data_IF_867175971893
#
_entry.id   IF_867175971893
#
_cell.length_a   1.000
_cell.length_b   1.000
_cell.length_c   1.000
_cell.angle_alpha   90.00
_cell.angle_beta   90.00
_cell.angle_gamma   90.00
#
_symmetry.space_group_name_H-M   'P 1'
#
loop_
_entity.id
_entity.type
_entity.pdbx_description
1 polymer ?
#
# COMPACT_ATOMS: atom_id res chain seq x y z
N UNK A 1 11.87 4.30 -1.28
CA UNK A 1 11.48 5.01 0.08
C UNK A 1 11.03 4.36 1.25
N UNK A 2 11.75 4.29 2.46
CA UNK A 2 11.87 3.58 3.66
C UNK A 2 10.07 4.47 3.68
N UNK A 3 9.45 3.02 4.89
CA UNK A 3 7.73 3.80 4.81
C UNK A 3 8.89 4.64 6.53
N UNK A 4 7.73 5.24 6.69
CA UNK A 4 7.92 6.33 8.34
C UNK A 4 6.22 6.02 8.74
N UNK A 5 6.33 5.86 10.23
CA UNK A 5 5.29 5.27 11.16
C UNK A 5 4.99 6.74 11.68
N UNK A 6 3.52 6.59 11.90
CA UNK A 6 3.17 7.63 12.54
C UNK A 6 2.34 7.41 13.79
N UNK A 7 2.33 7.98 14.74
CA UNK A 7 1.90 7.44 16.17
C UNK A 7 0.47 8.67 16.14
N UNK A 8 -0.83 8.08 16.99
CA UNK A 8 -1.63 8.91 17.51
C UNK A 8 -2.67 8.23 18.53
N UNK A 9 -3.17 9.04 19.39
CA UNK A 9 -4.44 8.83 20.61
C UNK A 9 -5.71 7.78 19.71
N UNK A 10 -5.85 7.21 20.44
CA UNK A 10 -7.28 6.49 19.66
C UNK A 10 -7.94 7.63 20.00
N UNK A 11 -8.98 7.96 18.59
CA UNK A 11 -9.96 8.54 18.31
C UNK A 11 -11.12 7.87 18.98
N UNK A 12 -12.13 8.80 19.43
CA UNK A 12 -13.92 8.36 18.98
C UNK A 12 -14.37 7.92 18.02
N UNK A 13 -15.65 6.67 17.92
CA UNK A 13 -16.09 6.55 17.20
C UNK A 13 -17.09 8.24 16.53
N UNK A 14 -16.42 8.57 15.17
CA UNK A 14 -16.42 9.74 14.33
C UNK A 14 -16.10 10.58 14.29
N UNK A 15 -14.92 10.91 15.34
CA UNK A 15 -14.49 12.09 15.26
C UNK A 15 -13.22 12.03 14.22
N UNK A 16 -12.98 13.33 14.13
CA UNK A 16 -12.12 13.56 13.06
C UNK A 16 -11.26 14.82 13.82
N UNK A 17 -10.04 14.57 13.65
CA UNK A 17 -8.66 14.86 14.00
C UNK A 17 -7.67 15.82 12.79
N UNK A 18 -7.08 17.26 12.85
CA UNK A 18 -6.30 17.07 11.37
C UNK A 18 -4.77 17.53 12.75
N UNK A 19 -3.48 16.65 11.59
CA UNK A 19 -2.79 16.83 12.49
C UNK A 19 -1.79 17.89 10.94
N UNK A 20 -0.85 18.66 12.34
CA UNK A 20 -1.17 20.29 11.76
C UNK A 20 0.51 19.59 11.12
N UNK A 21 1.86 19.30 12.01
CA UNK A 21 2.91 18.23 11.72
C UNK A 21 2.67 17.36 10.14
N UNK A 22 2.20 16.54 10.32
CA UNK A 22 1.81 15.51 8.63
C UNK A 22 1.00 16.22 8.08
N UNK A 23 -0.10 17.16 8.12
CA UNK A 23 -0.67 18.49 7.30
C UNK A 23 -2.13 17.10 6.63
N UNK A 24 -2.62 16.29 7.34
CA UNK A 24 -3.77 15.38 7.05
C UNK A 24 -4.70 15.46 8.25
N UNK A 25 -6.20 15.10 8.21
CA UNK A 25 -6.91 14.37 8.24
C UNK A 25 -6.83 13.01 8.99
N UNK A 26 -6.89 12.74 10.23
CA UNK A 26 -7.28 11.53 10.85
C UNK A 26 -8.47 11.13 11.42
N UNK A 27 -9.21 10.66 10.80
CA UNK A 27 -10.64 9.82 11.42
C UNK A 27 -10.76 8.53 11.72
N UNK A 28 -11.92 8.70 13.01
CA UNK A 28 -12.28 7.31 12.78
C UNK A 28 -13.65 7.04 12.86
N UNK A 29 -14.08 5.68 11.41
CA UNK A 29 -15.48 5.54 11.29
C UNK A 29 -16.17 5.31 12.73
N UNK A 30 -17.76 5.09 12.49
CA UNK A 30 -18.73 4.92 13.35
C UNK A 30 -19.99 5.65 13.58
N UNK A 31 -20.30 7.02 12.74
CA UNK A 31 -21.10 7.45 12.23
C UNK A 31 -21.63 7.28 11.05
N UNK A 32 -23.28 7.72 10.63
CA UNK A 32 -23.60 7.88 9.82
C UNK A 32 -23.24 9.11 8.97
N UNK A 33 -23.46 10.53 9.35
CA UNK A 33 -22.74 11.35 9.54
C UNK A 33 -22.06 12.28 9.76
N UNK A 34 -21.21 13.36 9.38
CA UNK A 34 -20.68 14.31 10.18
C UNK A 34 -21.91 15.47 9.97
N UNK A 35 -20.99 16.43 11.53
CA UNK A 35 -21.46 17.70 11.45
C UNK A 35 -21.70 18.44 10.28
N UNK A 36 -22.72 19.20 9.67
CA UNK A 36 -22.81 19.85 8.11
C UNK A 36 -21.72 20.64 8.28
N UNK A 37 -21.14 21.43 9.17
CA UNK A 37 -20.11 22.17 9.26
C UNK A 37 -18.87 21.70 9.09
N UNK A 38 -18.47 20.77 9.37
CA UNK A 38 -17.29 20.20 9.18
C UNK A 38 -16.39 20.11 7.35
N UNK A 39 -15.47 20.80 7.31
CA UNK A 39 -14.64 20.60 5.86
C UNK A 39 -14.75 19.30 5.42
N UNK A 40 -14.76 17.92 5.99
CA UNK A 40 -14.93 16.53 5.79
C UNK A 40 -16.26 16.08 5.51
N UNK A 41 -17.61 17.37 5.92
CA UNK A 41 -18.97 16.09 5.88
C UNK A 41 -19.67 15.77 3.95
N UNK A 42 -18.66 17.11 3.46
CA UNK A 42 -19.11 16.38 1.98
C UNK A 42 -18.25 15.12 1.34
N UNK A 43 -17.24 14.82 1.85
CA UNK A 43 -16.01 13.61 1.54
C UNK A 43 -16.50 12.52 2.33
N UNK A 44 -16.82 12.86 3.63
CA UNK A 44 -17.58 11.55 4.57
C UNK A 44 -18.86 11.05 3.72
N UNK A 45 -19.43 11.72 3.21
CA UNK A 45 -20.96 11.21 2.69
C UNK A 45 -20.75 10.65 1.34
N UNK A 46 -19.92 10.58 0.67
CA UNK A 46 -19.30 9.36 -0.28
C UNK A 46 -19.06 8.80 -0.14
N UNK A 47 -18.48 8.21 1.38
CA UNK A 47 -17.71 7.07 1.55
C UNK A 47 -19.10 5.92 1.54
N UNK A 48 -19.30 4.39 1.39
CA UNK A 48 -20.02 3.21 1.62
C UNK A 48 -20.56 3.62 2.86
N UNK A 49 -21.93 3.29 3.20
CA UNK A 49 -22.49 3.22 4.77
C UNK A 49 -21.90 1.98 5.23
N UNK A 50 -21.44 0.85 4.90
CA UNK A 50 -20.52 0.06 5.32
C UNK A 50 -19.27 0.48 6.46
N UNK A 51 -18.50 1.27 5.56
CA UNK A 51 -17.84 1.91 6.12
C UNK A 51 -18.04 3.10 7.04
N UNK A 52 -18.73 4.01 6.64
CA UNK A 52 -19.09 5.25 7.78
C UNK A 52 -19.65 4.54 9.16
N UNK A 53 -19.89 3.14 9.22
CA UNK A 53 -20.85 2.60 10.62
C UNK A 53 -19.73 1.42 10.97
N UNK A 54 -18.97 1.36 10.40
CA UNK A 54 -17.72 0.56 11.28
C UNK A 54 -16.70 0.95 12.31
N UNK A 55 -16.80 1.09 13.41
CA UNK A 55 -15.99 1.61 14.58
C UNK A 55 -14.58 1.29 14.21
N UNK A 56 -13.99 0.25 13.96
CA UNK A 56 -12.87 -0.37 13.18
C UNK A 56 -12.15 0.29 12.55
N UNK A 57 -13.02 0.78 11.42
CA UNK A 57 -12.35 1.23 10.73
C UNK A 57 -11.47 2.92 10.52
N UNK A 58 -10.42 3.32 10.34
CA UNK A 58 -9.71 4.38 10.59
C UNK A 58 -9.35 5.06 9.49
N UNK A 59 -9.52 6.43 8.91
CA UNK A 59 -9.56 7.16 7.45
C UNK A 59 -8.45 8.15 7.85
N UNK A 60 -7.57 8.24 6.25
CA UNK A 60 -6.79 9.64 6.14
C UNK A 60 -7.19 10.40 5.33
N UNK A 61 -7.39 11.89 5.56
CA UNK A 61 -7.74 12.54 3.81
C UNK A 61 -6.63 13.71 4.10
N UNK A 62 -5.71 13.81 2.69
CA UNK A 62 -4.90 14.96 3.10
C UNK A 62 -5.57 16.33 2.46
N UNK A 63 -6.83 16.32 1.39
CA UNK A 63 -7.36 17.30 1.48
C UNK A 63 -8.79 17.26 1.62
N UNK A 64 -9.95 18.11 1.36
CA UNK A 64 -11.09 18.10 2.04
C UNK A 64 -12.15 17.62 0.39
N UNK A 65 -11.40 17.50 -0.47
CA UNK A 65 -11.92 16.90 -1.64
C UNK A 65 -11.61 16.22 -2.11
N UNK A 66 -10.09 15.39 -1.88
CA UNK A 66 -9.28 14.43 -2.91
C UNK A 66 -10.17 12.82 -2.44
N UNK A 67 -9.63 11.90 -1.66
CA UNK A 67 -9.53 10.61 -1.36
C UNK A 67 -9.33 10.47 0.25
N UNK A 68 -10.80 9.24 0.73
CA UNK A 68 -10.05 8.94 1.86
C UNK A 68 -9.24 7.48 1.59
N UNK A 69 -7.88 7.48 2.31
CA UNK A 69 -7.34 6.47 2.42
C UNK A 69 -7.60 5.62 3.79
N UNK A 70 -7.93 4.39 3.71
CA UNK A 70 -8.47 3.19 4.70
C UNK A 70 -7.53 2.92 5.05
N UNK A 71 -7.71 2.53 6.55
CA UNK A 71 -5.97 2.19 7.15
C UNK A 71 -7.02 1.05 8.41
N UNK A 72 -6.58 -0.21 7.47
CA UNK A 72 -6.93 -1.41 7.92
C UNK A 72 -5.95 -2.46 9.32
N UNK A 73 -6.04 -3.42 9.23
CA UNK A 73 -5.00 -4.42 10.05
C UNK A 73 -4.23 -4.75 8.60
N UNK A 74 -3.16 -5.09 8.75
CA UNK A 74 -2.73 -5.62 8.26
C UNK A 74 -2.89 -7.61 7.80
N UNK A 75 -3.08 -7.77 6.64
CA UNK A 75 -3.23 -9.43 6.14
C UNK A 75 -2.53 -10.03 6.66
N UNK A 76 -2.74 -10.84 8.05
CA UNK A 76 -1.57 -12.33 8.48
C UNK A 76 -2.07 -13.36 8.76
N UNK A 77 -1.24 -14.27 8.57
CA UNK A 77 -1.34 -15.62 8.39
C UNK A 77 -1.10 -15.88 10.19
N UNK A 78 -2.17 -16.47 10.62
CA UNK A 78 -1.48 -16.95 11.82
C UNK A 78 -0.67 -18.05 12.16
N UNK A 79 -0.01 -18.12 13.32
CA UNK A 79 0.94 -18.69 13.38
C UNK A 79 0.51 -20.32 13.61
N UNK A 80 0.72 -21.52 13.41
CA UNK A 80 0.13 -22.55 13.37
C UNK A 80 -0.08 -23.08 15.08
N UNK A 81 0.52 -22.58 15.88
CA UNK A 81 0.19 -22.33 17.50
C UNK A 81 -0.37 -21.07 18.25
N UNK A 82 -0.71 -20.15 17.70
CA UNK A 82 -1.74 -18.91 17.94
C UNK A 82 -3.02 -19.84 17.76
N UNK A 83 -3.24 -19.06 19.11
CA UNK A 83 -4.73 -19.16 19.60
C UNK A 83 -5.77 -17.97 18.73
N UNK A 84 -6.81 -18.68 17.84
CA UNK A 84 -7.76 -18.15 17.11
C UNK A 84 -8.88 -17.49 17.63
N UNK A 85 -9.43 -16.17 17.80
CA UNK A 85 -8.86 -15.69 16.62
C UNK A 85 -7.84 -14.94 17.19
N UNK A 86 -7.19 -14.89 16.28
CA UNK A 86 -5.23 -14.09 16.89
C UNK A 86 -5.80 -12.55 17.43
N UNK A 87 -4.93 -11.69 18.41
CA UNK A 87 -5.60 -10.70 19.07
C UNK A 87 -4.58 -9.56 17.35
N UNK A 88 -5.66 -8.46 17.57
CA UNK A 88 -5.32 -7.37 17.02
C UNK A 88 -3.63 -6.86 16.86
N UNK A 89 -3.17 -6.44 15.58
CA UNK A 89 -1.95 -5.43 15.57
C UNK A 89 -2.25 -3.97 16.25
N UNK A 90 -1.03 -3.75 17.06
CA UNK A 90 -1.29 -2.35 17.52
C UNK A 90 -1.40 -1.13 16.26
N UNK A 91 -0.59 -2.02 15.10
CA UNK A 91 -0.49 -0.25 13.95
C UNK A 91 -2.00 -0.83 12.83
N UNK A 92 -1.90 -0.20 12.00
CA UNK A 92 -2.53 -0.01 10.91
C UNK A 92 -1.70 0.30 9.33
N UNK A 93 -2.65 -0.29 8.77
CA UNK A 93 -1.35 -0.23 7.38
C UNK A 93 -2.89 0.31 6.37
N UNK A 94 -2.46 0.81 4.81
CA UNK A 94 -3.38 1.07 3.97
C UNK A 94 -3.78 -0.05 3.42
N UNK A 95 -5.27 -0.11 3.34
CA UNK A 95 -5.98 -1.12 3.21
C UNK A 95 -7.02 -0.56 1.95
N UNK A 96 -6.90 0.31 1.50
CA UNK A 96 -7.95 0.62 0.22
C UNK A 96 -7.87 2.31 -0.36
N UNK A 97 -8.63 2.66 -0.97
CA UNK A 97 -8.79 3.80 -0.82
C UNK A 97 -10.43 3.99 -1.14
N UNK A 98 -11.59 5.06 -1.08
CA UNK A 98 -12.67 5.57 -1.34
C UNK A 98 -12.45 7.07 -1.86
N UNK A 99 -12.80 7.29 -3.17
CA UNK A 99 -12.54 8.66 -3.47
C UNK A 99 -14.41 9.37 -3.39
N UNK A 100 -13.62 10.72 -3.67
CA UNK A 100 -15.05 11.69 -3.24
C UNK A 100 -16.25 11.24 -4.08
N UNK A 101 -16.00 10.50 -5.02
CA UNK A 101 -17.49 9.74 -5.70
C UNK A 101 -17.99 8.45 -5.14
N UNK A 102 -17.07 7.92 -4.14
CA UNK A 102 -17.54 6.60 -3.25
C UNK A 102 -17.20 5.38 -4.05
N UNK A 103 -16.12 5.92 -5.15
CA UNK A 103 -15.77 4.28 -5.97
C UNK A 103 -14.25 3.99 -4.95
N UNK A 104 -14.43 3.04 -4.96
CA UNK A 104 -13.64 2.13 -3.72
C UNK A 104 -12.39 1.52 -4.70
N UNK A 105 -11.46 1.58 -3.95
CA UNK A 105 -10.83 0.40 -4.43
C UNK A 105 -9.55 -0.01 -3.26
N UNK A 106 -10.35 -1.74 -3.14
CA UNK A 106 -9.34 -2.41 -2.23
C UNK A 106 -7.76 -2.82 -2.28
N UNK A 107 -6.99 -2.83 -1.47
CA UNK A 107 -5.78 -3.37 -1.81
C UNK A 107 -5.73 -4.61 -1.30
N UNK A 108 -5.26 -5.75 -1.55
CA UNK A 108 -4.84 -6.74 -1.10
C UNK A 108 -2.81 -7.41 -1.31
N UNK A 109 -2.62 -7.46 0.05
CA UNK A 109 -1.10 -7.83 0.05
C UNK A 109 -0.72 -9.34 0.96
N UNK A 110 0.08 -9.66 0.36
CA UNK A 110 1.38 -10.49 0.47
C UNK A 110 1.64 -10.86 1.47
N UNK A 111 0.64 -11.90 1.87
CA UNK A 111 0.61 -12.33 3.77
C UNK A 111 2.26 -12.82 4.12
N UNK A 112 3.17 -13.59 2.97
CA UNK A 112 4.21 -14.01 3.33
C UNK A 112 5.36 -14.32 1.77
N UNK A 113 6.81 -14.10 2.40
CA UNK A 113 7.39 -14.42 1.25
C UNK A 113 8.59 -13.22 1.27
N UNK A 114 9.74 -12.52 -0.12
CA UNK A 114 10.03 -11.81 0.34
C UNK A 114 9.30 -10.30 -0.08
N UNK A 115 8.35 -10.12 -0.27
CA UNK A 115 7.26 -9.39 -0.94
C UNK A 115 6.30 -9.08 0.52
N UNK A 116 5.96 -9.70 1.51
CA UNK A 116 5.57 -10.19 2.40
C UNK A 116 5.21 -8.24 3.24
N UNK A 117 3.41 -8.14 3.34
CA UNK A 117 3.09 -6.85 3.67
C UNK A 117 3.28 -6.00 2.62
N UNK A 118 3.94 -5.95 1.44
CA UNK A 118 3.75 -4.79 -0.44
C UNK A 118 1.85 -5.28 -0.69
N UNK A 119 1.73 -4.14 -1.46
CA UNK A 119 0.66 -4.87 -2.11
C UNK A 119 0.59 -5.14 -3.65
N UNK A 120 -0.31 -6.62 -3.94
CA UNK A 120 0.03 -7.39 -4.61
C UNK A 120 -1.09 -7.27 -5.60
N UNK A 121 -1.93 -6.94 -5.70
CA UNK A 121 -3.45 -6.77 -6.15
C UNK A 121 -4.58 -5.26 -5.50
N UNK A 122 -5.32 -5.36 -6.26
CA UNK A 122 -6.98 -5.02 -5.92
C UNK A 122 -7.50 -4.95 -6.43
N UNK A 123 -8.65 -4.61 -5.57
CA UNK A 123 -10.15 -5.02 -6.10
C UNK A 123 -10.96 -3.62 -5.88
N UNK A 124 -11.47 -3.75 -6.96
CA UNK A 124 -11.91 -2.14 -7.14
C UNK A 124 -13.89 -2.15 -6.82
N UNK A 125 -14.69 -0.88 -7.01
CA UNK A 125 -15.60 -1.35 -6.40
C UNK A 125 -17.01 -1.98 -7.58
N UNK A 126 -16.37 -1.87 -8.33
CA UNK A 126 -17.13 -2.81 -9.28
C UNK A 126 -16.83 -4.29 -9.41
N UNK A 127 -15.79 -4.86 -8.65
CA UNK A 127 -15.28 -6.12 -8.45
C UNK A 127 -14.23 -6.66 -9.38
N UNK A 128 -13.95 -5.79 -10.04
CA UNK A 128 -12.87 -6.10 -10.93
C UNK A 128 -11.22 -6.12 -10.06
N UNK A 129 -10.92 -7.58 -10.82
CA UNK A 129 -9.32 -7.39 -9.74
C UNK A 129 -7.60 -6.83 -10.46
N UNK A 130 -6.97 -6.79 -9.78
CA UNK A 130 -5.65 -6.56 -10.38
C UNK A 130 -4.88 -7.04 -9.96
N UNK A 131 -4.01 -8.09 -10.25
CA UNK A 131 -2.68 -8.15 -9.85
C UNK A 131 -1.27 -7.18 -10.19
N UNK A 132 -0.66 -6.62 -9.29
CA UNK A 132 1.15 -6.08 -9.60
C UNK A 132 1.83 -6.98 -9.15
N UNK A 133 2.23 -7.31 -10.11
CA UNK A 133 3.66 -8.50 -10.34
C UNK A 133 4.72 -6.97 -9.56
N UNK A 134 5.27 -7.94 -8.06
CA UNK A 134 6.79 -7.28 -7.75
C UNK A 134 8.07 -8.25 -8.01
N UNK A 135 8.84 -7.07 -7.95
CA UNK A 135 10.55 -7.55 -8.42
C UNK A 135 11.25 -7.21 -7.09
N UNK A 136 12.00 -8.16 -6.29
CA UNK A 136 12.94 -7.59 -5.71
C UNK A 136 14.42 -7.62 -6.32
N UNK A 137 15.17 -6.54 -5.30
CA UNK A 137 16.37 -6.06 -5.87
C UNK A 137 17.29 -7.42 -6.25
N UNK A 138 16.99 -8.41 -5.23
CA UNK A 138 18.13 -9.50 -5.51
C UNK A 138 17.48 -10.25 -7.01
N UNK A 139 16.19 -10.51 -7.29
CA UNK A 139 15.45 -11.29 -8.32
C UNK A 139 16.58 -10.15 -9.67
N UNK A 140 16.28 -8.78 -9.78
CA UNK A 140 16.52 -7.35 -10.62
C UNK A 140 17.88 -8.23 -10.72
N UNK A 141 19.15 -8.35 -9.99
CA UNK A 141 20.30 -8.26 -9.98
C UNK A 141 20.80 -9.59 -10.82
N UNK A 142 19.76 -10.50 -10.54
CA UNK A 142 19.72 -11.82 -10.80
C UNK A 142 19.74 -11.74 -12.63
N UNK A 143 18.18 -11.07 -12.76
CA UNK A 143 18.16 -10.82 -14.12
C UNK A 143 18.93 -10.30 -15.20
N UNK A 144 19.69 -9.38 -14.49
CA UNK A 144 20.78 -8.35 -15.25
C UNK A 144 22.06 -9.45 -15.80
N UNK A 145 22.26 -9.86 -14.44
CA UNK A 145 23.64 -11.40 -14.87
C UNK A 145 23.39 -12.30 -15.78
N UNK A 146 21.94 -12.67 -16.05
CA UNK A 146 21.30 -13.63 -17.30
C UNK A 146 21.43 -13.16 -18.66
N UNK A 147 21.18 -11.52 -18.78
CA UNK A 147 21.04 -11.16 -20.02
C UNK A 147 22.24 -10.40 -20.24
N UNK A 148 23.44 -10.53 -19.37
CA UNK A 148 24.55 -10.48 -19.53
C UNK A 148 25.54 -11.47 -20.24
N UNK A 149 25.30 -12.92 -19.31
CA UNK A 149 25.65 -13.72 -19.76
C UNK A 149 25.19 -14.33 -21.30
N UNK A 150 24.09 -14.04 -21.54
CA UNK A 150 23.37 -14.20 -22.88
C UNK A 150 24.01 -13.47 -24.29
N UNK A 151 24.36 -12.12 -23.71
CA UNK A 151 25.00 -11.05 -24.89
C UNK A 151 26.58 -11.67 -25.26
N UNK A 152 27.10 -12.11 -23.91
CA UNK A 152 28.45 -12.38 -23.82
C UNK A 152 28.80 -13.55 -25.21
N UNK A 153 27.46 -15.11 -24.91
CA UNK A 153 27.08 -16.03 -25.37
C UNK A 153 27.02 -15.72 -26.84
N UNK A 154 26.42 -14.71 -27.63
CA UNK A 154 26.33 -14.52 -28.97
C UNK A 154 27.24 -14.38 -30.14
N UNK A 155 27.24 -15.12 -31.39
CA UNK A 155 28.30 -14.82 -32.08
C UNK A 155 28.92 -14.07 -33.06
N UNK A 156 27.94 -12.70 -33.20
CA UNK A 156 28.25 -11.97 -34.16
C UNK A 156 27.95 -10.06 -33.36
N UNK A 157 28.96 -9.31 -33.11
CA UNK A 157 28.71 -7.96 -32.63
C UNK A 157 29.93 -7.33 -32.86
N UNK A 158 30.38 -5.92 -32.94
CA UNK A 158 31.27 -5.38 -32.51
C UNK A 158 31.67 -5.02 -31.28
N UNK A 159 32.35 -5.70 -30.24
CA UNK A 159 32.43 -4.75 -29.15
C UNK A 159 32.27 -3.58 -28.86
N UNK A 160 31.29 -3.28 -28.53
CA UNK A 160 31.48 -1.57 -27.64
C UNK A 160 31.99 -2.08 -26.17
N UNK A 161 32.76 -1.33 -26.37
CA UNK A 161 33.86 -0.69 -24.90
C UNK A 161 33.04 -0.03 -24.34
N UNK A 162 32.00 0.28 -24.04
CA UNK A 162 31.23 1.06 -22.99
C UNK A 162 30.30 0.85 -21.71
N UNK A 163 30.77 0.92 -20.88
CA UNK A 163 30.31 0.87 -19.17
C UNK A 163 30.05 -0.02 -18.74
N UNK A 164 31.00 -0.56 -17.80
CA UNK A 164 30.75 -1.47 -16.93
C UNK A 164 30.04 -1.12 -15.66
N UNK A 165 28.39 -0.95 -16.28
CA UNK A 165 27.57 -0.79 -15.16
C UNK A 165 27.19 -2.35 -14.41
N UNK A 166 27.36 -2.19 -13.28
CA UNK A 166 27.32 -3.43 -12.30
C UNK A 166 25.75 -3.01 -11.72
N UNK A 167 24.84 -4.02 -11.91
CA UNK A 167 23.57 -4.01 -11.38
C UNK A 167 24.12 -4.49 -9.43
N UNK A 168 23.55 -3.56 -8.64
CA UNK A 168 23.81 -3.92 -7.70
C UNK A 168 23.00 -4.51 -6.83
N UNK A 169 23.50 -5.83 -6.22
CA UNK A 169 23.01 -7.09 -5.67
C UNK A 169 22.08 -6.66 -4.43
N UNK A 170 22.27 -5.10 -3.88
CA UNK A 170 22.20 -5.00 -2.43
C UNK A 170 21.74 -3.19 -2.50
N UNK A 171 20.84 -2.40 -2.19
CA UNK A 171 20.32 -0.98 -2.01
C UNK A 171 21.62 -0.49 -1.04
N UNK A 172 21.70 0.65 -1.43
CA UNK A 172 22.55 1.60 -0.01
C UNK A 172 21.73 1.73 0.97
N UNK A 173 22.35 1.48 2.37
CA UNK A 173 21.76 1.58 3.51
C UNK A 173 21.01 3.36 3.74
N UNK A 174 20.07 3.03 3.39
CA UNK A 174 18.66 3.85 3.84
C UNK A 174 18.79 5.58 3.27
N UNK A 175 17.52 6.60 2.96
CA UNK A 175 17.77 7.53 3.30
C UNK A 175 17.19 8.34 4.29
N UNK A 176 16.71 9.75 4.72
CA UNK A 176 16.21 10.11 5.82
C UNK A 176 14.95 9.52 5.77
N UNK A 177 14.67 8.93 5.08
CA UNK A 177 13.07 8.44 4.96
C UNK A 177 12.95 7.20 5.23
N UNK A 178 13.99 6.01 5.62
CA UNK A 178 14.30 5.24 6.29
C UNK A 178 15.13 4.07 4.75
N UNK A 179 15.10 2.54 5.34
CA UNK A 179 16.00 1.65 4.47
C UNK A 179 14.82 1.73 2.96
N UNK A 180 15.42 1.27 2.04
CA UNK A 180 14.83 0.80 1.10
C UNK A 180 14.31 -0.63 1.27
N UNK A 181 13.41 -1.05 0.79
CA UNK A 181 13.21 -2.95 0.66
C UNK A 181 13.45 -3.57 -0.35
N UNK A 182 13.86 -2.41 -1.43
CA UNK A 182 14.44 -3.28 -2.78
C UNK A 182 12.99 -3.42 -3.76
N UNK A 183 11.91 -3.62 -3.17
CA UNK A 183 11.09 -3.97 -3.89
C UNK A 183 10.40 -3.08 -4.94
N UNK A 184 10.15 -3.08 -6.05
CA UNK A 184 9.45 -2.59 -7.46
C UNK A 184 8.01 -3.09 -7.73
N UNK A 185 7.39 -2.14 -8.18
CA UNK A 185 6.00 -2.68 -9.61
C UNK A 185 7.08 -3.31 -11.03
N UNK A 186 6.83 -4.65 -11.28
CA UNK A 186 7.49 -5.06 -12.42
C UNK A 186 6.01 -4.71 -13.85
N UNK A 187 4.66 -5.52 -13.49
CA UNK A 187 3.62 -5.30 -14.14
C UNK A 187 2.45 -5.36 -13.76
N UNK A 188 1.47 -4.45 -14.04
CA UNK A 188 0.06 -4.43 -13.59
C UNK A 188 -0.74 -5.49 -14.88
N UNK A 189 -1.62 -6.37 -14.39
CA UNK A 189 -2.75 -6.56 -15.70
C UNK A 189 -4.18 -7.00 -14.67
N UNK A 190 -5.58 -6.88 -15.09
CA UNK A 190 -6.77 -7.31 -14.43
C UNK A 190 -6.55 -9.06 -14.32
N UNK A 191 -6.83 -9.55 -13.50
CA UNK A 191 -6.69 -11.37 -13.01
C UNK A 191 -8.83 -11.35 -13.29
N UNK A 192 -9.12 -10.33 -13.26
CA UNK A 192 -10.55 -10.54 -13.17
C UNK A 192 -11.67 -9.94 -13.60
N UNK A 193 -12.78 -9.43 -14.48
CA UNK A 193 -13.79 -8.80 -14.50
C UNK A 193 -15.20 -9.27 -14.40
N UNK A 194 -16.14 -9.04 -13.64
CA UNK A 194 -17.43 -9.57 -13.44
C UNK A 194 -18.52 -9.23 -14.75
#
# INVERSE_FOLDING_TARGET
SGGRSIHFEPLFPGEISYSRSESFWLARCGVLKQHKGHPLARLWRALPEAVRLSPHIYMMAASTTGQWLVLGWPERVPGADEVLPPEPPAYRVLTGVVDGFGRTLAFHRAAEGDVAGAVTGGTDGAGRCFHLALSTQAQRAEAFRKQRASSLSSPAGPRSVSSSQVFPDTLPAGTEYGADNGIRLEAVWLTHDP
#
